data_IF_385035856913
#
_entry.id   IF_385035856913
#
_cell.length_a   1.000
_cell.length_b   1.000
_cell.length_c   1.000
_cell.angle_alpha   90.00
_cell.angle_beta   90.00
_cell.angle_gamma   90.00
#
_symmetry.space_group_name_H-M   'P 1'
#
loop_
_entity.id
_entity.type
_entity.pdbx_description
1 polymer ?
#
# COMPACT_ATOMS: atom_id res chain seq x y z
N UNK A 1 -26.04 18.16 1.04
CA UNK A 1 -27.04 17.54 1.08
C UNK A 1 -28.29 17.91 1.39
N UNK A 2 -28.83 18.92 1.59
CA UNK A 2 -29.73 19.51 2.50
C UNK A 2 -31.62 20.08 2.03
N UNK A 3 -31.79 19.96 1.12
CA UNK A 3 -32.88 20.39 -0.14
C UNK A 3 -33.52 19.09 -0.43
N UNK A 4 -33.28 17.52 -0.01
CA UNK A 4 -34.21 16.36 -0.99
C UNK A 4 -34.81 17.11 -2.36
N UNK A 5 -34.91 17.95 -2.39
CA UNK A 5 -35.85 18.36 -3.65
C UNK A 5 -34.57 17.31 -4.97
N UNK A 6 -35.98 16.99 -6.32
CA UNK A 6 -35.55 16.49 -7.06
C UNK A 6 -34.67 17.39 -7.98
N UNK A 7 -33.00 16.64 -8.43
CA UNK A 7 -32.54 17.22 -9.68
C UNK A 7 -32.38 16.48 -10.55
N UNK A 8 -31.61 16.53 -11.78
CA UNK A 8 -31.30 16.15 -12.80
C UNK A 8 -30.33 16.47 -13.55
N UNK A 9 -29.09 15.90 -14.36
CA UNK A 9 -27.93 15.71 -15.20
C UNK A 9 -27.94 15.00 -15.84
N UNK A 10 -27.09 14.40 -17.09
CA UNK A 10 -26.55 14.14 -17.77
C UNK A 10 -25.25 13.23 -17.18
N UNK A 11 -25.46 11.93 -17.08
CA UNK A 11 -24.28 11.01 -16.83
C UNK A 11 -23.92 10.08 -17.01
N UNK A 12 -22.76 9.75 -17.15
CA UNK A 12 -21.85 8.47 -17.90
C UNK A 12 -21.72 7.59 -16.63
N UNK A 13 -22.47 6.25 -16.67
CA UNK A 13 -22.13 5.48 -15.68
C UNK A 13 -21.15 3.98 -15.90
N UNK A 14 -20.26 3.40 -15.41
CA UNK A 14 -19.89 2.17 -15.10
C UNK A 14 -19.74 1.37 -13.89
N UNK A 15 -20.23 0.02 -13.78
CA UNK A 15 -19.87 -0.53 -12.40
C UNK A 15 -19.54 -2.02 -12.63
N UNK A 16 -18.80 -2.70 -11.69
CA UNK A 16 -18.79 -4.25 -11.99
C UNK A 16 -20.16 -4.99 -11.04
N UNK A 17 -20.89 -5.38 -11.53
CA UNK A 17 -21.87 -6.01 -10.57
C UNK A 17 -21.44 -7.39 -10.54
N UNK A 18 -21.28 -7.61 -8.96
CA UNK A 18 -20.96 -8.40 -7.72
C UNK A 18 -22.50 -9.82 -7.90
N UNK A 19 -23.63 -9.31 -8.34
CA UNK A 19 -24.81 -9.59 -7.80
C UNK A 19 -25.37 -9.61 -6.07
N UNK A 20 -26.61 -10.48 -6.19
CA UNK A 20 -27.49 -9.92 -4.89
C UNK A 20 -26.29 -10.86 -3.31
N UNK A 21 -25.87 -11.76 -3.50
CA UNK A 21 -25.06 -12.53 -2.45
C UNK A 21 -23.61 -13.04 -2.54
N UNK A 22 -22.84 -12.08 -3.43
CA UNK A 22 -21.86 -12.71 -3.50
C UNK A 22 -20.77 -13.41 -2.39
N UNK A 23 -20.12 -14.56 -2.84
CA UNK A 23 -19.09 -15.30 -2.07
C UNK A 23 -17.95 -15.06 -2.50
N UNK A 24 -16.67 -14.23 -2.19
CA UNK A 24 -15.28 -14.09 -2.56
C UNK A 24 -15.18 -13.58 -3.63
N UNK A 25 -16.03 -12.29 -3.62
CA UNK A 25 -15.87 -11.42 -4.77
C UNK A 25 -15.08 -10.51 -4.84
N UNK A 26 -14.29 -10.58 -6.21
CA UNK A 26 -13.92 -9.12 -6.33
C UNK A 26 -13.17 -8.29 -7.55
N UNK A 27 -12.53 -7.58 -7.71
CA UNK A 27 -12.42 -6.24 -9.14
C UNK A 27 -11.16 -6.15 -8.83
N UNK A 28 -10.60 -5.68 -10.42
CA UNK A 28 -9.04 -5.41 -10.58
C UNK A 28 -9.50 -4.91 -11.70
N UNK A 29 -9.55 -3.21 -12.13
CA UNK A 29 -9.07 -2.27 -12.73
C UNK A 29 -7.97 -1.00 -12.80
N UNK A 30 -7.50 -0.51 -14.21
CA UNK A 30 -6.74 0.48 -13.50
C UNK A 30 -7.59 1.48 -14.55
N UNK A 31 -7.03 2.91 -13.83
CA UNK A 31 -7.65 4.06 -14.46
C UNK A 31 -6.17 4.83 -15.38
N UNK A 32 -6.67 5.38 -16.41
CA UNK A 32 -5.32 5.63 -17.18
C UNK A 32 -6.10 7.01 -17.79
N UNK A 33 -6.19 8.37 -16.90
CA UNK A 33 -6.29 9.62 -17.40
C UNK A 33 -5.81 9.84 -18.76
N UNK A 34 -5.81 10.91 -19.21
CA UNK A 34 -5.38 11.65 -20.40
C UNK A 34 -5.27 10.92 -21.54
N UNK A 35 -5.78 9.91 -21.77
CA UNK A 35 -5.52 8.92 -22.88
C UNK A 35 -6.17 9.16 -24.38
N UNK A 36 -6.02 8.19 -25.00
CA UNK A 36 -6.66 7.97 -26.28
C UNK A 36 -7.09 6.98 -26.63
N UNK A 37 -8.38 6.37 -27.09
CA UNK A 37 -8.74 5.25 -28.18
C UNK A 37 -8.19 4.34 -28.45
N UNK A 38 -6.91 4.63 -29.47
CA UNK A 38 -5.42 3.57 -29.96
C UNK A 38 -5.16 3.70 -28.45
N UNK A 39 -4.31 4.40 -28.13
CA UNK A 39 -3.44 4.46 -26.26
C UNK A 39 -3.86 3.29 -25.28
N UNK A 40 -5.00 3.40 -25.36
CA UNK A 40 -5.66 2.46 -24.54
C UNK A 40 -5.65 0.95 -24.96
N UNK A 41 -6.47 1.05 -26.41
CA UNK A 41 -6.50 -0.28 -26.83
C UNK A 41 -4.92 -1.09 -26.87
N UNK A 42 -3.60 -0.36 -27.16
CA UNK A 42 -1.94 -1.00 -26.62
C UNK A 42 -1.86 -0.94 -24.99
N UNK A 43 -2.70 -0.26 -24.52
CA UNK A 43 -2.48 -0.69 -23.21
C UNK A 43 -3.06 -1.74 -22.31
N UNK A 44 -4.51 -1.87 -23.16
CA UNK A 44 -5.14 -3.39 -22.57
C UNK A 44 -4.49 -4.46 -23.81
N UNK A 45 -3.59 -4.66 -24.35
CA UNK A 45 -3.13 -5.52 -25.25
C UNK A 45 -1.32 -5.52 -24.11
N UNK A 46 -1.37 -4.54 -23.38
CA UNK A 46 0.46 -5.24 -23.15
C UNK A 46 0.29 -4.07 -21.65
N UNK A 47 -0.39 -4.19 -20.65
CA UNK A 47 -0.75 -3.55 -19.35
C UNK A 47 1.27 -3.26 -18.73
N UNK A 48 1.19 -2.22 -18.31
CA UNK A 48 2.23 -1.70 -17.59
C UNK A 48 2.55 -2.35 -16.09
N UNK A 49 1.72 -2.85 -15.65
CA UNK A 49 1.75 -4.02 -14.07
C UNK A 49 1.49 -5.24 -13.86
N UNK A 50 1.35 -6.01 -13.14
CA UNK A 50 1.46 -7.16 -12.73
C UNK A 50 0.35 -7.17 -11.33
N UNK A 51 -0.68 -7.85 -11.32
CA UNK A 51 -1.40 -8.23 -10.07
C UNK A 51 -0.53 -9.88 -9.30
N UNK A 52 1.05 -9.52 -8.42
CA UNK A 52 1.47 -10.54 -8.00
C UNK A 52 0.51 -11.42 -6.94
N UNK A 53 -0.47 -10.45 -5.98
CA UNK A 53 -1.45 -11.02 -4.82
C UNK A 53 -2.22 -10.69 -4.90
N UNK A 54 -3.55 -11.32 -4.86
CA UNK A 54 -4.98 -10.50 -5.07
C UNK A 54 -5.82 -11.75 -4.22
N UNK A 55 -5.69 -11.65 -2.28
CA UNK A 55 -6.50 -12.67 -1.84
C UNK A 55 -6.29 -11.43 -0.41
N UNK A 56 -7.44 -12.58 1.17
CA UNK A 56 -7.59 -11.62 1.68
C UNK A 56 -6.51 -11.75 2.76
N UNK A 57 -5.34 -11.95 2.65
CA UNK A 57 -4.48 -11.36 3.67
C UNK A 57 -3.49 -10.45 3.33
N UNK A 58 -3.46 -9.99 1.81
CA UNK A 58 -2.74 -9.22 0.88
C UNK A 58 -2.76 -9.30 -0.77
N UNK A 59 -2.72 -7.61 -1.00
CA UNK A 59 -3.14 -7.32 -2.44
C UNK A 59 -1.10 -6.86 -2.67
N UNK A 60 -0.79 -6.95 -3.67
CA UNK A 60 0.45 -6.87 -4.03
C UNK A 60 0.69 -6.71 -5.83
N UNK A 61 0.85 -5.40 -6.21
CA UNK A 61 1.01 -4.85 -7.58
C UNK A 61 2.30 -4.45 -7.55
N UNK A 62 2.58 -4.77 -9.05
CA UNK A 62 4.16 -4.84 -9.58
C UNK A 62 4.70 -3.71 -10.56
N UNK A 63 5.50 -2.79 -10.81
CA UNK A 63 5.39 -2.02 -12.03
C UNK A 63 6.79 -2.36 -12.67
N UNK A 64 7.04 -3.51 -13.45
CA UNK A 64 8.03 -4.19 -13.75
C UNK A 64 9.22 -2.55 -14.50
N UNK A 65 8.40 -2.02 -15.09
CA UNK A 65 9.26 -0.56 -16.11
C UNK A 65 10.16 -0.37 -15.08
N UNK A 66 9.59 0.47 -13.99
CA UNK A 66 9.64 1.64 -12.89
C UNK A 66 10.58 0.69 -11.35
N UNK A 67 10.50 -0.35 -11.56
CA UNK A 67 10.67 -1.52 -10.25
C UNK A 67 10.45 -1.68 -8.85
N UNK A 68 8.84 -0.68 -9.28
CA UNK A 68 8.30 -0.48 -8.42
C UNK A 68 7.03 -1.77 -7.59
N UNK A 69 7.37 -1.94 -6.18
CA UNK A 69 6.23 -2.78 -6.14
C UNK A 69 4.95 -2.32 -4.62
N UNK A 70 3.82 -2.36 -4.54
CA UNK A 70 2.87 -2.03 -3.89
C UNK A 70 2.64 -3.03 -3.08
N UNK A 71 2.77 -3.04 -1.75
CA UNK A 71 2.18 -4.34 -1.07
C UNK A 71 1.18 -3.26 0.03
N UNK A 72 -0.40 -4.08 0.07
CA UNK A 72 -1.19 -4.31 1.05
C UNK A 72 -1.44 -4.88 1.85
N UNK A 73 -0.85 -4.93 3.09
CA UNK A 73 -0.78 -5.98 4.33
C UNK A 73 -2.34 -5.93 5.28
N UNK A 74 -3.05 -7.09 4.70
CA UNK A 74 -3.90 -7.12 5.96
C UNK A 74 -3.76 -7.74 6.93
N UNK A 75 -3.30 -8.68 7.27
CA UNK A 75 -2.50 -9.23 8.18
C UNK A 75 -1.30 -9.27 8.32
N UNK A 76 -0.62 -9.87 9.41
CA UNK A 76 0.99 -9.85 9.74
C UNK A 76 1.48 -11.27 9.26
N UNK A 77 2.93 -11.03 8.49
CA UNK A 77 2.89 -12.40 7.30
C UNK A 77 4.81 -12.24 7.70
N UNK A 78 5.22 -13.56 7.15
CA UNK A 78 6.65 -13.09 7.05
C UNK A 78 7.23 -14.20 5.90
N UNK A 79 6.24 -15.12 4.83
CA UNK A 79 6.58 -15.79 3.65
C UNK A 79 6.12 -15.21 2.72
N UNK A 80 6.22 -13.80 2.59
CA UNK A 80 6.19 -13.41 0.93
C UNK A 80 7.20 -13.69 -0.27
N UNK A 81 6.93 -13.98 -0.92
CA UNK A 81 8.21 -14.78 -2.02
C UNK A 81 8.77 -14.08 -3.08
N UNK A 82 9.60 -13.65 -3.83
CA UNK A 82 9.99 -12.88 -5.10
C UNK A 82 10.15 -11.56 -5.24
N UNK A 83 9.98 -10.99 -4.31
CA UNK A 83 9.99 -9.38 -4.29
C UNK A 83 10.71 -9.29 -2.73
N UNK A 84 11.50 -7.84 -2.68
CA UNK A 84 12.63 -7.36 -1.69
C UNK A 84 11.81 -7.25 -0.15
N UNK A 85 10.44 -7.11 -0.30
CA UNK A 85 9.93 -7.75 1.10
C UNK A 85 9.69 -9.18 1.44
N UNK A 86 9.85 -9.74 2.57
CA UNK A 86 9.49 -10.98 2.99
C UNK A 86 7.97 -10.65 3.91
N UNK A 87 7.99 -9.68 4.39
CA UNK A 87 6.51 -9.28 5.33
C UNK A 87 6.55 -8.45 6.31
N UNK A 88 5.27 -8.19 7.35
CA UNK A 88 5.78 -7.24 8.77
C UNK A 88 5.10 -8.17 9.55
N UNK A 89 5.22 -7.75 10.58
CA UNK A 89 4.36 -7.84 11.86
C UNK A 89 3.15 -7.69 12.47
N UNK A 90 2.61 -6.14 11.50
CA UNK A 90 1.58 -5.52 11.53
C UNK A 90 1.18 -5.26 10.12
N UNK A 91 -0.37 -4.94 10.39
CA UNK A 91 -1.36 -4.79 9.10
C UNK A 91 -0.56 -3.62 8.65
N UNK A 92 -0.54 -3.27 7.29
CA UNK A 92 0.50 -1.99 6.82
C UNK A 92 0.59 -2.05 5.38
N UNK A 93 1.19 -0.75 4.85
CA UNK A 93 0.87 -0.20 3.22
C UNK A 93 2.40 -0.02 3.28
N UNK A 94 2.94 -0.58 1.95
CA UNK A 94 4.43 -0.95 1.81
C UNK A 94 4.66 -0.28 0.15
N UNK A 95 5.48 0.54 0.37
CA UNK A 95 5.97 0.46 -1.68
C UNK A 95 7.59 0.04 -1.29
N UNK A 96 8.18 -0.39 -2.45
CA UNK A 96 9.52 -0.60 -2.60
C UNK A 96 10.40 -0.31 -4.18
N UNK A 97 10.92 0.40 -4.01
CA UNK A 97 11.10 0.50 -5.01
C UNK A 97 13.15 0.14 -4.88
N UNK A 98 13.22 -0.51 -5.84
CA UNK A 98 15.05 -1.14 -6.38
C UNK A 98 15.55 -0.28 -7.35
N UNK A 99 16.81 0.72 -7.14
CA UNK A 99 17.22 0.99 -8.10
C UNK A 99 19.01 0.38 -7.85
N UNK A 100 19.17 -0.78 -9.01
CA UNK A 100 20.71 -1.24 -8.58
C UNK A 100 20.63 -2.16 -7.17
N UNK A 101 21.70 -1.26 -6.78
CA UNK A 101 22.36 -2.08 -5.08
C UNK A 101 21.61 -1.15 -4.16
N UNK A 102 20.07 -0.03 -4.81
CA UNK A 102 19.49 0.16 -3.43
C UNK A 102 18.41 0.05 -3.48
N UNK A 103 17.66 0.30 -2.61
CA UNK A 103 16.27 -0.20 -2.28
C UNK A 103 15.60 1.11 -1.48
N UNK A 104 14.25 1.24 -1.94
CA UNK A 104 13.43 2.43 -1.44
C UNK A 104 12.53 2.07 -0.99
N UNK A 105 12.06 2.18 0.35
CA UNK A 105 10.86 1.57 0.87
C UNK A 105 10.14 3.34 1.53
N UNK A 106 8.55 2.98 1.27
CA UNK A 106 7.54 3.91 1.33
C UNK A 106 6.92 3.11 2.88
N UNK A 107 6.47 3.56 4.13
CA UNK A 107 5.60 2.32 4.96
C UNK A 107 4.92 3.32 5.61
N UNK A 108 3.56 3.02 5.74
CA UNK A 108 2.34 3.23 5.79
C UNK A 108 2.04 2.81 7.03
N UNK A 109 1.56 2.85 8.60
CA UNK A 109 0.42 1.86 9.39
C UNK A 109 -0.71 2.33 9.27
N UNK A 110 -1.84 2.05 8.05
CA UNK A 110 -2.90 2.93 8.44
C UNK A 110 -4.21 3.53 9.82
N UNK A 111 -3.60 2.30 10.85
CA UNK A 111 -4.15 2.16 12.41
C UNK A 111 -3.78 3.68 12.38
N UNK A 112 -4.98 4.63 12.73
CA UNK A 112 -4.69 5.81 13.47
C UNK A 112 -4.57 5.54 15.29
N UNK A 113 -5.08 4.16 15.51
CA UNK A 113 -4.86 3.67 17.02
C UNK A 113 -5.55 5.34 17.63
N UNK A 114 -6.89 5.55 17.39
CA UNK A 114 -7.53 6.97 18.24
C UNK A 114 -8.49 6.23 19.04
N UNK A 115 -8.59 7.23 20.03
CA UNK A 115 -9.19 6.17 21.35
C UNK A 115 -10.64 6.08 20.90
N UNK A 116 -11.69 4.84 21.48
CA UNK A 116 -12.38 4.15 21.15
C UNK A 116 -13.53 4.84 20.93
N UNK A 117 -13.84 5.97 21.66
CA UNK A 117 -14.63 6.69 21.77
C UNK A 117 -13.84 8.62 21.65
N UNK A 118 -14.64 9.42 20.45
CA UNK A 118 -14.29 10.49 20.10
C UNK A 118 -14.91 11.70 20.81
N UNK A 119 -13.90 12.36 21.70
CA UNK A 119 -15.25 13.61 22.42
C UNK A 119 -14.56 14.72 21.97
N UNK A 120 -15.29 15.88 21.63
CA UNK A 120 -14.54 17.67 21.18
C UNK A 120 -13.23 17.78 21.47
N UNK A 121 -12.80 16.82 23.17
CA UNK A 121 -11.35 17.23 22.98
C UNK A 121 -10.18 16.07 22.81
N UNK A 122 -10.85 14.63 22.74
CA UNK A 122 -9.82 13.58 21.84
C UNK A 122 -10.32 13.95 20.28
N UNK A 123 -11.00 14.37 19.41
CA UNK A 123 -10.98 13.90 18.30
C UNK A 123 -9.95 14.99 17.48
N UNK A 124 -9.01 15.83 18.33
CA UNK A 124 -8.09 16.61 17.78
C UNK A 124 -6.73 15.94 17.92
N UNK A 125 -6.76 15.01 19.07
CA UNK A 125 -5.26 14.96 19.88
C UNK A 125 -4.82 13.31 18.87
N UNK A 126 -3.55 13.53 18.86
CA UNK A 126 -2.93 12.46 17.57
C UNK A 126 -3.01 10.77 18.25
N UNK A 127 -3.00 9.86 17.45
CA UNK A 127 -3.38 8.99 17.45
C UNK A 127 -1.79 8.20 18.46
N UNK A 128 -2.45 7.18 18.80
CA UNK A 128 -1.18 6.38 19.24
C UNK A 128 0.27 6.15 18.39
N UNK A 129 1.22 6.30 19.16
CA UNK A 129 2.14 5.62 17.90
C UNK A 129 2.25 3.90 18.43
N UNK A 130 2.86 3.59 17.44
CA UNK A 130 2.98 2.20 17.60
C UNK A 130 4.43 1.65 16.83
N UNK A 131 4.83 0.18 17.38
CA UNK A 131 5.95 -0.32 16.17
C UNK A 131 5.40 -1.52 15.69
N UNK A 132 6.24 -1.38 13.92
CA UNK A 132 6.08 -2.04 13.00
C UNK A 132 7.47 -2.37 12.77
N UNK A 133 7.33 -4.14 12.78
CA UNK A 133 8.78 -4.37 12.15
C UNK A 133 8.21 -5.01 10.26
N UNK A 134 9.33 -4.65 9.97
CA UNK A 134 9.34 -5.25 8.18
C UNK A 134 10.42 -5.96 7.90
N UNK A 135 10.24 -7.00 7.15
CA UNK A 135 11.09 -8.36 7.17
C UNK A 135 11.78 -8.36 6.31
N UNK A 136 12.88 -7.94 5.53
CA UNK A 136 13.34 -7.97 3.66
C UNK A 136 13.76 -8.95 3.43
N UNK A 137 13.70 -9.47 2.11
CA UNK A 137 14.66 -10.56 1.53
C UNK A 137 16.01 -9.65 1.35
N UNK A 138 16.83 -10.23 1.43
CA UNK A 138 19.31 -9.80 1.14
C UNK A 138 18.71 -9.27 2.40
N UNK A 139 20.44 -9.31 2.53
CA UNK A 139 21.04 -8.16 3.53
C UNK A 139 21.01 -6.79 3.27
N UNK A 140 20.66 -5.98 4.14
CA UNK A 140 20.71 -4.49 3.48
C UNK A 140 21.54 -3.73 4.66
N UNK A 141 22.32 -2.33 4.93
CA UNK A 141 22.52 -1.48 5.47
C UNK A 141 21.23 -0.71 5.36
N UNK A 142 21.78 0.39 6.49
CA UNK A 142 20.25 1.06 6.32
C UNK A 142 21.26 2.92 5.78
N UNK A 143 21.03 3.38 4.76
CA UNK A 143 21.97 4.75 4.11
C UNK A 143 20.96 5.81 4.73
N UNK A 144 19.79 5.93 4.99
CA UNK A 144 18.85 6.91 5.36
C UNK A 144 17.53 6.23 6.05
N UNK A 145 17.10 7.08 7.18
CA UNK A 145 15.89 6.65 7.86
C UNK A 145 15.10 8.14 8.64
N UNK A 146 14.03 7.87 8.84
CA UNK A 146 13.43 8.85 9.76
C UNK A 146 13.34 8.40 11.36
N UNK A 147 13.56 9.81 11.75
CA UNK A 147 13.32 9.50 13.50
C UNK A 147 12.56 8.10 14.07
N UNK A 148 12.66 7.57 14.93
CA UNK A 148 12.09 6.17 15.46
C UNK A 148 12.12 4.82 14.34
N UNK A 149 13.13 5.07 13.29
CA UNK A 149 13.34 4.29 12.49
C UNK A 149 14.86 3.47 12.73
N UNK A 150 15.17 2.16 13.06
CA UNK A 150 16.00 1.38 13.29
C UNK A 150 16.25 -0.04 12.50
N UNK A 151 17.36 -0.03 12.13
CA UNK A 151 17.48 -1.85 11.64
C UNK A 151 18.02 -2.55 12.83
N UNK A 152 17.21 -3.67 13.11
CA UNK A 152 17.37 -4.55 14.08
C UNK A 152 18.60 -5.77 13.64
N UNK A 153 18.69 -6.11 12.35
CA UNK A 153 19.63 -6.63 12.32
C UNK A 153 19.48 -6.23 10.51
N UNK A 154 20.54 -6.83 9.72
CA UNK A 154 20.50 -6.90 7.66
C UNK A 154 19.28 -7.23 7.08
N UNK A 155 18.31 -7.95 7.74
CA UNK A 155 17.23 -8.32 7.40
C UNK A 155 15.61 -7.95 7.97
N UNK A 156 15.56 -6.94 8.99
CA UNK A 156 14.54 -6.48 9.86
C UNK A 156 15.19 -4.93 10.09
N UNK A 157 13.62 -4.18 9.82
CA UNK A 157 13.70 -2.86 10.22
C UNK A 157 12.58 -2.93 11.03
N UNK A 158 12.83 -1.91 12.12
CA UNK A 158 11.83 -1.52 13.04
C UNK A 158 11.43 -0.03 12.81
N UNK A 159 10.19 0.39 13.33
CA UNK A 159 9.46 1.84 12.72
C UNK A 159 8.53 1.96 13.94
N UNK A 160 8.56 3.33 14.09
CA UNK A 160 7.65 3.82 14.81
C UNK A 160 6.68 4.31 14.42
N UNK A 161 5.52 4.05 13.74
CA UNK A 161 4.50 4.61 13.28
C UNK A 161 3.72 5.29 13.99
N UNK A 162 2.72 6.45 13.13
CA UNK A 162 2.27 7.29 14.34
C UNK A 162 0.94 8.14 12.76
N UNK A 163 0.06 8.32 12.93
CA UNK A 163 -1.50 8.80 12.22
C UNK A 163 -1.39 8.46 10.89
N UNK A 164 -0.89 7.18 10.50
CA UNK A 164 -1.04 6.82 9.16
C UNK A 164 0.14 7.56 8.55
N UNK A 165 0.49 8.10 8.73
CA UNK A 165 1.76 8.73 8.06
C UNK A 165 2.79 7.28 6.90
N UNK A 166 3.69 8.43 6.12
CA UNK A 166 4.48 7.88 5.39
C UNK A 166 5.97 8.16 6.08
N UNK A 167 6.51 6.72 6.25
CA UNK A 167 7.90 6.91 6.60
C UNK A 167 9.11 6.11 5.33
N UNK A 168 9.45 7.14 5.07
CA UNK A 168 10.35 7.17 3.55
C UNK A 168 11.87 5.97 4.46
N UNK A 169 12.86 5.08 3.73
CA UNK A 169 13.91 4.43 4.18
C UNK A 169 15.12 3.72 3.02
N UNK A 170 15.76 4.44 2.69
CA UNK A 170 16.84 4.02 1.84
C UNK A 170 17.95 3.15 2.04
N UNK A 171 17.85 2.08 1.72
CA UNK A 171 19.26 0.64 2.21
C UNK A 171 19.61 0.69 1.09
N UNK A 172 21.12 0.35 1.15
CA UNK A 172 22.13 -0.37 0.38
C UNK A 172 22.32 -2.01 0.56
N UNK A 173 22.33 -3.00 -0.59
CA UNK A 173 22.58 -4.30 -0.85
C UNK A 173 24.02 -4.32 0.15
N UNK A 174 24.28 -5.51 0.91
CA UNK A 174 25.89 -5.77 1.50
C UNK A 174 26.09 -6.80 0.59
#
# INVERSE_FOLDING_TARGET
NSGRKKTKGDFETAWIDHGAAPRQAGYAYAIRPDTTTAAMAAYAAAPDFEILRRDDSAHIVRFPESQVTGYVLFDKTNALSGQALRGADTPCIVMTRLDGDRLHLAVSDPDLRLAPKLTPQSRHQPGRAARLRLYLNGSWQVLFAPPGTRAVDARTLELTCRDGATYEVALKRQ
#
